data_IF_881695182892
#
_entry.id   IF_881695182892
#
_cell.length_a   1.000
_cell.length_b   1.000
_cell.length_c   1.000
_cell.angle_alpha   90.00
_cell.angle_beta   90.00
_cell.angle_gamma   90.00
#
_symmetry.space_group_name_H-M   'P 1'
#
loop_
_entity.id
_entity.type
_entity.pdbx_description
1 polymer ?
#
# COMPACT_ATOMS: atom_id res chain seq x y z
N UNK A 1 23.10 62.86 37.41
CA UNK A 1 22.84 62.85 35.61
C UNK A 1 22.23 61.51 35.46
N UNK A 2 21.05 61.42 34.94
CA UNK A 2 20.67 59.77 35.22
C UNK A 2 20.55 58.91 34.45
N UNK A 3 21.18 57.84 35.64
CA UNK A 3 20.89 56.50 34.61
C UNK A 3 20.12 56.08 33.64
N UNK A 4 18.98 56.85 33.50
CA UNK A 4 17.71 56.24 32.77
C UNK A 4 17.84 56.78 31.30
N UNK A 5 18.84 57.54 31.22
CA UNK A 5 19.45 58.03 29.98
C UNK A 5 20.15 57.07 28.86
N UNK A 6 21.11 56.87 30.16
CA UNK A 6 22.29 55.63 29.00
C UNK A 6 21.29 54.41 28.75
N UNK A 7 20.54 54.13 29.41
CA UNK A 7 19.26 53.03 29.01
C UNK A 7 18.73 52.89 27.71
N UNK A 8 18.03 54.58 27.30
CA UNK A 8 17.35 54.23 26.19
C UNK A 8 18.39 54.15 24.82
N UNK A 9 19.32 55.37 25.27
CA UNK A 9 20.62 55.73 24.14
C UNK A 9 20.99 54.14 23.63
N UNK A 10 21.09 53.47 24.76
CA UNK A 10 21.81 52.00 24.14
C UNK A 10 20.71 50.73 23.83
N UNK A 11 18.93 50.83 23.99
CA UNK A 11 17.80 50.24 23.21
C UNK A 11 17.62 51.18 22.11
N UNK A 12 18.13 52.30 22.00
CA UNK A 12 17.58 53.26 20.59
C UNK A 12 19.10 52.43 19.65
N UNK A 13 20.44 52.08 20.23
CA UNK A 13 20.85 51.91 19.24
C UNK A 13 21.00 50.40 18.50
N UNK A 14 20.56 49.49 19.72
CA UNK A 14 20.67 47.89 19.25
C UNK A 14 18.98 48.17 18.44
N UNK A 15 17.73 48.89 18.41
CA UNK A 15 17.10 48.83 17.88
C UNK A 15 17.31 49.13 16.34
N UNK A 16 18.10 50.38 15.80
CA UNK A 16 18.63 50.33 14.81
C UNK A 16 19.87 49.15 14.15
N UNK A 17 20.62 48.94 15.15
CA UNK A 17 21.64 47.40 14.78
C UNK A 17 20.65 46.34 14.57
N UNK A 18 19.61 46.24 15.03
CA UNK A 18 18.42 45.15 14.64
C UNK A 18 17.07 45.12 13.71
N UNK A 19 17.19 46.52 13.14
CA UNK A 19 16.64 47.32 11.73
C UNK A 19 17.74 47.10 10.93
N UNK A 20 18.73 47.25 10.57
CA UNK A 20 20.10 47.50 10.08
C UNK A 20 20.41 45.79 9.74
N UNK A 21 20.61 44.93 10.93
CA UNK A 21 20.67 43.25 10.59
C UNK A 21 19.39 42.98 9.73
N UNK A 22 18.16 43.35 9.93
CA UNK A 22 16.67 42.55 8.96
C UNK A 22 16.85 43.22 7.61
N UNK A 23 17.28 44.47 7.52
CA UNK A 23 17.48 44.73 6.23
C UNK A 23 18.50 43.98 5.37
N UNK A 24 19.66 43.67 5.48
CA UNK A 24 20.81 43.19 5.43
C UNK A 24 20.48 41.46 4.98
N UNK A 25 19.39 41.16 5.82
CA UNK A 25 19.05 39.82 5.73
C UNK A 25 17.61 39.38 4.08
N UNK A 26 16.79 40.90 4.55
CA UNK A 26 16.13 40.82 3.01
C UNK A 26 17.09 40.59 1.94
N UNK A 27 18.05 41.29 1.87
CA UNK A 27 18.58 41.20 0.21
C UNK A 27 19.09 40.25 0.10
N UNK A 28 19.47 39.01 0.80
CA UNK A 28 20.34 37.85 0.33
C UNK A 28 19.18 36.65 0.54
N UNK A 29 17.71 37.14 0.46
CA UNK A 29 16.22 36.56 0.12
C UNK A 29 15.95 36.79 -1.16
N UNK A 30 16.24 37.83 -1.80
CA UNK A 30 16.07 38.42 -2.91
C UNK A 30 16.94 37.44 -4.06
N UNK A 31 17.97 36.61 -4.08
CA UNK A 31 19.16 36.35 -4.79
C UNK A 31 17.71 34.69 -5.02
N UNK A 32 17.71 34.30 -4.34
CA UNK A 32 16.63 32.79 -4.51
C UNK A 32 15.58 33.21 -5.04
N UNK A 33 14.84 34.68 -5.13
CA UNK A 33 13.40 34.97 -5.76
C UNK A 33 13.68 34.48 -6.99
N UNK A 34 14.87 35.12 -8.10
CA UNK A 34 15.18 35.04 -9.25
C UNK A 34 14.87 33.66 -9.60
N UNK A 35 15.93 33.02 -9.00
CA UNK A 35 15.68 31.01 -9.38
C UNK A 35 13.85 30.94 -9.06
N UNK A 36 13.24 31.22 -8.04
CA UNK A 36 12.21 30.71 -7.80
C UNK A 36 10.79 31.27 -9.01
N UNK A 37 11.56 32.27 -9.39
CA UNK A 37 10.43 32.90 -10.42
C UNK A 37 10.79 32.59 -12.00
N UNK A 38 11.62 31.75 -12.51
CA UNK A 38 12.18 30.86 -13.04
C UNK A 38 12.41 32.01 -14.50
N UNK A 39 13.26 33.26 -13.42
CA UNK A 39 14.19 33.87 -14.68
C UNK A 39 15.85 33.87 -14.50
N UNK A 40 16.11 32.89 -14.35
CA UNK A 40 17.45 31.88 -13.71
C UNK A 40 17.20 30.50 -14.93
N UNK A 41 18.09 30.64 -16.14
CA UNK A 41 18.13 30.02 -17.21
C UNK A 41 18.66 28.42 -16.82
N UNK A 42 17.86 26.99 -15.91
CA UNK A 42 18.67 26.10 -15.64
C UNK A 42 18.53 25.04 -17.39
N UNK A 43 19.58 25.21 -17.59
CA UNK A 43 19.85 24.75 -18.96
C UNK A 43 20.06 22.96 -18.30
N UNK A 44 19.32 22.18 -18.94
CA UNK A 44 19.29 20.57 -18.40
C UNK A 44 21.13 20.17 -19.11
N UNK A 45 21.84 19.63 -18.37
CA UNK A 45 23.08 19.23 -18.34
C UNK A 45 23.23 18.23 -19.75
N UNK A 46 23.83 19.06 -20.55
CA UNK A 46 23.93 18.25 -21.84
C UNK A 46 24.97 17.62 -22.04
N UNK A 47 25.64 17.32 -20.98
CA UNK A 47 26.90 16.25 -20.79
C UNK A 47 26.04 15.11 -19.93
N UNK A 48 25.24 15.05 -19.93
CA UNK A 48 24.66 13.82 -18.82
C UNK A 48 24.08 12.67 -19.99
N UNK A 49 25.29 11.49 -19.80
CA UNK A 49 24.99 10.39 -20.77
C UNK A 49 23.87 9.57 -20.20
N UNK A 50 22.50 9.09 -20.29
CA UNK A 50 21.55 8.06 -19.56
C UNK A 50 22.25 7.03 -20.42
N UNK A 51 22.45 5.81 -19.63
CA UNK A 51 22.43 4.72 -20.34
C UNK A 51 21.28 3.78 -20.56
N UNK A 52 21.29 3.67 -21.58
CA UNK A 52 20.02 2.79 -22.50
C UNK A 52 20.10 1.36 -22.36
N UNK A 53 18.92 0.72 -22.02
CA UNK A 53 18.98 -0.66 -21.84
C UNK A 53 19.90 -1.07 -23.48
N UNK A 54 20.78 -2.19 -23.38
CA UNK A 54 21.08 -2.37 -24.51
C UNK A 54 20.09 -3.30 -25.67
N UNK A 55 19.69 -2.77 -26.71
CA UNK A 55 19.12 -3.48 -27.50
C UNK A 55 19.30 -5.22 -27.62
N UNK A 56 18.98 -5.97 -27.06
CA UNK A 56 18.72 -7.45 -27.28
C UNK A 56 17.51 -7.79 -28.05
N UNK A 57 17.87 -8.28 -29.68
CA UNK A 57 16.64 -9.03 -30.32
C UNK A 57 16.45 -10.08 -29.54
N UNK A 58 14.94 -9.89 -29.25
CA UNK A 58 13.91 -11.15 -28.62
C UNK A 58 14.15 -12.17 -29.70
N UNK A 59 13.78 -12.89 -29.34
CA UNK A 59 14.22 -14.72 -29.98
C UNK A 59 13.00 -15.06 -30.94
N UNK A 60 11.87 -14.30 -30.76
CA UNK A 60 10.62 -14.25 -31.40
C UNK A 60 10.64 -12.72 -32.26
N UNK A 61 10.34 -12.82 -33.14
CA UNK A 61 10.01 -11.40 -34.10
C UNK A 61 8.87 -11.56 -33.99
N UNK A 62 7.42 -12.31 -33.54
CA UNK A 62 6.25 -12.65 -33.61
C UNK A 62 5.55 -11.22 -32.68
N UNK A 63 6.01 -10.12 -32.54
CA UNK A 63 5.29 -9.05 -32.25
C UNK A 63 4.55 -8.38 -33.36
N UNK A 64 3.59 -8.32 -32.90
CA UNK A 64 1.88 -7.59 -33.82
C UNK A 64 2.90 -6.10 -33.66
N UNK A 65 3.11 -5.62 -35.14
CA UNK A 65 3.32 -4.20 -34.86
C UNK A 65 2.25 -3.03 -34.44
N UNK A 66 3.09 -2.53 -33.51
CA UNK A 66 2.28 -1.74 -32.34
C UNK A 66 1.43 -0.95 -33.12
N UNK A 67 0.29 -0.72 -32.27
CA UNK A 67 -0.80 -0.01 -33.36
C UNK A 67 0.18 1.54 -33.28
N UNK A 68 -0.38 2.24 -34.32
CA UNK A 68 0.43 4.04 -34.46
C UNK A 68 -0.71 4.46 -33.63
N UNK A 69 0.31 5.26 -32.85
CA UNK A 69 -0.26 6.00 -31.50
C UNK A 69 -0.77 5.65 -30.02
N UNK A 70 -0.47 4.38 -30.45
CA UNK A 70 0.13 3.51 -29.05
C UNK A 70 1.17 4.18 -27.98
N UNK A 71 0.81 4.25 -26.67
CA UNK A 71 1.88 4.89 -25.80
C UNK A 71 3.10 3.60 -25.85
N UNK A 72 4.53 4.04 -25.83
CA UNK A 72 5.63 2.61 -25.70
C UNK A 72 5.69 2.61 -24.46
N UNK A 73 5.84 1.15 -24.16
CA UNK A 73 5.91 0.71 -22.76
C UNK A 73 8.15 0.18 -22.52
N UNK A 74 8.48 1.47 -23.34
CA UNK A 74 10.09 1.75 -23.26
C UNK A 74 10.39 2.66 -22.60
N UNK A 75 9.42 3.58 -22.76
CA UNK A 75 9.36 5.29 -22.19
C UNK A 75 8.86 5.44 -20.59
N UNK A 76 9.81 4.22 -20.00
CA UNK A 76 9.17 4.46 -18.09
C UNK A 76 10.71 5.63 -18.01
N UNK A 77 10.07 6.75 -17.36
CA UNK A 77 11.12 7.77 -16.88
C UNK A 77 11.62 7.06 -15.46
N UNK A 78 13.15 7.23 -15.67
CA UNK A 78 14.34 6.49 -14.43
C UNK A 78 14.12 7.74 -13.06
N UNK A 79 13.51 8.51 -13.39
CA UNK A 79 12.76 9.17 -11.33
C UNK A 79 11.52 8.67 -11.09
N UNK A 80 10.31 7.94 -12.36
CA UNK A 80 9.38 6.99 -11.31
C UNK A 80 9.54 6.07 -11.51
N UNK A 81 10.87 5.48 -11.93
CA UNK A 81 11.18 3.89 -11.75
C UNK A 81 11.63 4.09 -10.13
N UNK A 82 12.99 4.91 -10.17
CA UNK A 82 13.84 5.09 -8.86
C UNK A 82 12.16 5.46 -7.96
N UNK A 83 11.43 6.37 -8.04
CA UNK A 83 10.40 6.62 -6.45
C UNK A 83 9.48 5.50 -6.44
N UNK A 84 9.32 4.85 -7.31
CA UNK A 84 8.30 3.14 -7.29
C UNK A 84 9.26 2.29 -6.38
N UNK A 85 10.74 2.26 -6.66
CA UNK A 85 11.21 1.18 -5.91
C UNK A 85 11.04 1.96 -4.48
N UNK A 86 11.46 2.66 -4.52
CA UNK A 86 11.69 3.49 -3.13
C UNK A 86 10.19 3.22 -2.10
N UNK A 87 9.16 3.62 -3.16
CA UNK A 87 7.81 4.06 -2.53
C UNK A 87 6.33 2.61 -2.55
N UNK A 88 6.77 2.12 -3.10
CA UNK A 88 6.33 0.83 -3.73
C UNK A 88 4.99 0.58 -4.29
N UNK A 89 4.51 2.12 -4.81
CA UNK A 89 3.79 2.67 -5.44
C UNK A 89 3.95 3.02 -6.93
N UNK A 90 3.22 2.48 -7.76
CA UNK A 90 3.36 2.62 -9.27
C UNK A 90 2.15 4.09 -9.58
N UNK A 91 2.89 4.72 -10.10
CA UNK A 91 2.23 6.40 -9.87
C UNK A 91 1.29 6.47 -11.31
N UNK A 92 2.06 5.28 -12.64
CA UNK A 92 0.97 5.35 -13.55
C UNK A 92 -0.05 4.11 -13.40
N UNK A 93 0.05 3.59 -12.23
CA UNK A 93 -1.63 2.69 -11.83
C UNK A 93 -2.59 3.77 -11.53
N UNK A 94 -3.74 4.22 -12.68
CA UNK A 94 -4.52 4.81 -11.87
C UNK A 94 -5.53 4.51 -10.57
N UNK A 95 -5.52 5.23 -9.48
CA UNK A 95 -6.43 4.17 -8.31
C UNK A 95 -7.00 3.34 -9.12
N UNK A 96 -6.97 2.09 -8.95
CA UNK A 96 -7.88 0.97 -9.53
C UNK A 96 -8.74 1.85 -10.02
N UNK A 97 -9.03 1.66 -11.00
CA UNK A 97 -10.25 2.63 -11.72
C UNK A 97 -11.70 2.20 -10.78
N UNK A 98 -12.33 2.71 -9.94
CA UNK A 98 -13.64 2.21 -9.17
C UNK A 98 -14.60 1.50 -10.49
N UNK A 99 -14.51 1.36 -11.61
CA UNK A 99 -15.04 0.30 -12.68
C UNK A 99 -13.91 -0.23 -12.89
N UNK A 100 -13.38 -1.84 -12.41
CA UNK A 100 -12.74 -2.63 -12.42
C UNK A 100 -12.52 -3.57 -13.64
N UNK A 101 -13.69 -2.87 -14.28
CA UNK A 101 -13.69 -3.79 -15.95
C UNK A 101 -14.20 -2.88 -16.91
N UNK A 102 -13.62 -1.89 -17.10
CA UNK A 102 -13.89 -0.61 -18.13
C UNK A 102 -13.27 -1.03 -19.67
N UNK A 103 -12.24 -1.84 -19.60
CA UNK A 103 -11.35 -2.34 -20.43
C UNK A 103 -11.11 -4.04 -20.76
N UNK A 104 -12.27 -4.48 -20.54
CA UNK A 104 -12.25 -6.28 -20.29
C UNK A 104 -12.38 -6.30 -21.81
N UNK A 105 -11.42 -7.98 -21.91
CA UNK A 105 -11.08 -8.31 -23.47
C UNK A 105 -12.73 -9.56 -23.82
N UNK A 106 -13.13 -9.46 -25.03
CA UNK A 106 -13.78 -10.07 -25.06
C UNK A 106 -14.13 -11.99 -24.35
N UNK A 107 -12.33 -12.40 -24.05
CA UNK A 107 -12.48 -13.67 -23.50
C UNK A 107 -12.66 -13.42 -22.22
N UNK A 108 -12.30 -12.76 -21.43
CA UNK A 108 -12.14 -12.68 -20.00
C UNK A 108 -14.02 -12.08 -19.56
N UNK A 109 -14.75 -11.48 -20.55
CA UNK A 109 -16.12 -11.25 -20.19
C UNK A 109 -16.40 -12.63 -20.13
N UNK A 110 -16.22 -13.23 -21.11
CA UNK A 110 -17.02 -14.76 -21.77
C UNK A 110 -17.24 -15.82 -19.91
N UNK A 111 -15.52 -15.28 -19.19
CA UNK A 111 -15.12 -16.26 -18.27
C UNK A 111 -16.24 -15.69 -17.50
N UNK A 112 -15.97 -14.34 -16.94
CA UNK A 112 -16.64 -13.81 -16.21
C UNK A 112 -18.21 -14.17 -16.00
N UNK A 113 -18.83 -14.12 -16.57
CA UNK A 113 -20.23 -14.58 -17.29
C UNK A 113 -20.45 -16.33 -16.34
N UNK A 114 -19.54 -17.02 -17.63
CA UNK A 114 -19.40 -18.64 -16.43
C UNK A 114 -18.86 -18.65 -15.09
N UNK A 115 -18.52 -17.93 -14.14
CA UNK A 115 -18.17 -18.15 -13.06
C UNK A 115 -19.30 -17.12 -12.07
N UNK A 116 -19.91 -16.33 -12.84
CA UNK A 116 -21.03 -15.42 -12.22
C UNK A 116 -20.17 -14.63 -11.38
N UNK A 117 -19.06 -13.77 -11.45
CA UNK A 117 -18.42 -12.81 -11.51
C UNK A 117 -18.72 -11.25 -12.42
N UNK A 118 -19.18 -11.42 -13.23
CA UNK A 118 -20.04 -10.09 -14.23
C UNK A 118 -20.39 -9.25 -13.39
N UNK A 119 -21.26 -9.51 -12.40
CA UNK A 119 -22.53 -8.54 -11.47
C UNK A 119 -21.86 -8.14 -9.74
N UNK A 120 -20.59 -8.83 -9.91
CA UNK A 120 -20.05 -8.53 -8.54
C UNK A 120 -20.04 -6.70 -8.07
N UNK A 121 -20.49 -6.22 -7.02
CA UNK A 121 -20.18 -4.81 -6.31
C UNK A 121 -18.88 -4.73 -6.10
N UNK A 122 -18.30 -3.06 -6.81
CA UNK A 122 -17.03 -3.29 -6.97
C UNK A 122 -16.15 -2.41 -4.97
N UNK A 123 -17.63 -2.31 -4.42
CA UNK A 123 -17.07 -1.76 -3.17
C UNK A 123 -17.60 -3.06 -2.12
N UNK A 124 -18.12 -3.96 -2.54
CA UNK A 124 -18.07 -5.79 -1.74
C UNK A 124 -16.50 -5.09 -0.69
N UNK A 125 -15.29 -5.00 -1.20
CA UNK A 125 -14.01 -5.00 -0.18
C UNK A 125 -14.27 -4.17 1.13
N UNK A 126 -15.10 -2.85 1.00
CA UNK A 126 -15.47 -2.12 1.63
C UNK A 126 -16.43 -2.49 2.44
N UNK A 127 -17.79 -2.69 2.45
CA UNK A 127 -18.71 -3.45 3.11
C UNK A 127 -18.10 -4.43 3.96
N UNK A 128 -17.22 -5.82 3.47
CA UNK A 128 -16.65 -6.63 3.98
C UNK A 128 -15.48 -6.43 5.29
N UNK A 129 -14.75 -4.86 5.12
CA UNK A 129 -13.77 -4.53 5.99
C UNK A 129 -15.01 -3.57 6.83
N UNK A 130 -15.74 -2.90 6.55
CA UNK A 130 -16.54 -2.10 7.58
C UNK A 130 -17.31 -3.22 8.68
N UNK A 131 -17.88 -4.25 7.99
CA UNK A 131 -18.77 -5.47 8.91
C UNK A 131 -17.51 -6.21 9.93
N UNK A 132 -16.53 -6.33 9.45
CA UNK A 132 -15.74 -6.96 9.84
C UNK A 132 -14.93 -6.23 11.22
N UNK A 133 -14.73 -4.98 11.01
CA UNK A 133 -14.20 -4.11 11.62
C UNK A 133 -14.76 -4.15 13.20
N UNK A 134 -15.75 -4.27 13.44
CA UNK A 134 -16.95 -4.07 14.27
C UNK A 134 -16.56 -5.44 14.70
N UNK A 135 -16.25 -6.22 14.36
CA UNK A 135 -16.56 -7.65 15.66
C UNK A 135 -14.59 -7.68 15.83
N UNK A 136 -13.60 -6.89 15.15
CA UNK A 136 -12.40 -6.56 16.05
C UNK A 136 -12.01 -5.77 17.16
N UNK A 137 -13.18 -5.47 17.02
CA UNK A 137 -12.95 -3.87 18.35
C UNK A 137 -13.92 -4.46 19.56
N UNK A 138 -15.11 -5.23 19.65
CA UNK A 138 -15.71 -5.65 20.49
C UNK A 138 -15.01 -6.35 21.65
N UNK A 139 -14.67 -5.95 23.11
CA UNK A 139 -13.67 -6.16 23.96
C UNK A 139 -13.60 -7.57 24.50
N UNK A 140 -12.87 -8.11 23.65
CA UNK A 140 -12.80 -10.15 24.01
C UNK A 140 -11.69 -9.71 24.68
N UNK A 141 -10.29 -8.77 24.12
CA UNK A 141 -9.10 -8.99 25.08
C UNK A 141 -8.71 -8.68 26.22
N UNK A 142 -9.68 -7.96 27.05
CA UNK A 142 -8.88 -7.86 28.50
C UNK A 142 -10.11 -8.83 29.38
N UNK A 143 -11.33 -9.40 28.49
CA UNK A 143 -12.02 -10.19 29.50
C UNK A 143 -11.25 -11.92 29.17
N UNK A 144 -11.16 -11.99 27.91
CA UNK A 144 -10.74 -12.73 27.35
C UNK A 144 -8.58 -13.45 28.32
N UNK A 145 -8.13 -11.90 28.54
CA UNK A 145 -6.55 -11.83 28.93
C UNK A 145 -7.18 -12.93 30.50
N UNK A 146 -8.19 -12.56 31.33
CA UNK A 146 -8.09 -13.02 32.40
C UNK A 146 -8.86 -14.02 32.57
N UNK A 147 -9.65 -14.50 31.86
CA UNK A 147 -10.42 -15.79 31.57
C UNK A 147 -9.90 -16.97 31.18
N UNK A 148 -8.87 -16.97 30.16
CA UNK A 148 -7.96 -17.82 29.56
C UNK A 148 -6.96 -17.23 29.38
N UNK A 149 -5.68 -17.03 30.41
CA UNK A 149 -4.86 -16.60 30.79
C UNK A 149 -3.61 -17.54 30.49
N UNK A 150 -3.63 -18.51 30.36
CA UNK A 150 -3.18 -19.87 30.16
C UNK A 150 -3.06 -19.92 28.22
N UNK A 151 -1.93 -19.91 28.05
CA UNK A 151 -1.19 -19.92 26.71
C UNK A 151 -2.57 -20.43 25.79
N UNK A 152 -2.54 -19.62 24.69
CA UNK A 152 -3.23 -20.69 23.40
C UNK A 152 -2.68 -20.92 22.97
N UNK A 153 -2.71 -22.44 22.78
CA UNK A 153 -2.59 -22.98 21.45
C UNK A 153 -2.43 -23.12 20.45
N UNK A 154 -1.05 -22.85 19.64
CA UNK A 154 -1.42 -22.71 18.15
C UNK A 154 -2.75 -22.98 17.34
N UNK A 155 -3.54 -22.17 16.73
CA UNK A 155 -4.43 -22.27 16.05
C UNK A 155 -3.86 -23.20 14.63
N UNK A 156 -4.74 -24.01 14.17
CA UNK A 156 -4.61 -24.63 13.09
C UNK A 156 -3.98 -26.27 13.37
N UNK A 157 -4.44 -27.04 13.56
CA UNK A 157 -3.97 -28.80 13.42
C UNK A 157 -3.44 -28.80 11.93
N UNK A 158 -2.21 -29.01 11.48
CA UNK A 158 -1.38 -29.09 10.50
C UNK A 158 -2.04 -30.28 9.97
N UNK A 159 -2.67 -30.04 8.78
CA UNK A 159 -2.97 -31.46 8.04
C UNK A 159 -2.31 -32.01 7.38
N UNK A 160 -2.34 -33.48 7.76
CA UNK A 160 -0.99 -34.14 6.93
C UNK A 160 -1.41 -34.36 5.32
N UNK A 161 -0.58 -33.85 4.57
CA UNK A 161 -1.07 -33.71 2.87
C UNK A 161 -1.23 -35.36 2.77
N UNK A 162 -0.01 -35.95 3.02
CA UNK A 162 -0.48 -37.40 2.42
C UNK A 162 -1.57 -38.43 2.90
N UNK A 163 -1.97 -37.98 4.22
CA UNK A 163 -3.02 -38.66 4.53
C UNK A 163 -4.37 -37.85 4.38
N UNK A 164 -4.44 -37.21 3.95
CA UNK A 164 -5.28 -36.39 3.49
C UNK A 164 -6.11 -36.41 1.34
N UNK A 165 -4.81 -36.66 1.27
CA UNK A 165 -5.20 -37.56 -0.13
C UNK A 165 -5.16 -38.91 -0.30
N UNK A 166 -4.89 -39.61 0.76
CA UNK A 166 -5.50 -40.88 1.04
C UNK A 166 -7.34 -40.88 1.23
N UNK A 167 -7.39 -39.71 1.99
CA UNK A 167 -8.90 -40.22 2.45
C UNK A 167 -9.63 -39.48 1.26
N UNK A 168 -9.37 -38.32 0.55
CA UNK A 168 -9.86 -37.77 -0.71
C UNK A 168 -10.30 -39.40 -1.60
N UNK A 169 -8.79 -39.83 -2.18
CA UNK A 169 -9.06 -41.06 -2.94
C UNK A 169 -10.17 -42.33 -2.86
N UNK A 170 -9.81 -42.47 -1.48
CA UNK A 170 -11.01 -43.73 -0.84
C UNK A 170 -12.34 -42.87 -1.18
N UNK A 171 -12.94 -41.82 -0.63
CA UNK A 171 -13.94 -41.23 -1.16
C UNK A 171 -14.70 -41.09 -2.77
N UNK A 172 -13.77 -41.40 -3.19
CA UNK A 172 -13.75 -41.08 -4.79
C UNK A 172 -14.04 -42.18 -5.05
N UNK A 173 -13.12 -43.11 -4.98
CA UNK A 173 -13.27 -44.69 -5.32
C UNK A 173 -15.00 -45.24 -4.76
N UNK A 174 -15.37 -44.56 -3.33
CA UNK A 174 -16.76 -45.13 -2.89
C UNK A 174 -17.79 -44.14 -3.41
N UNK A 175 -17.42 -43.01 -4.74
CA UNK A 175 -18.30 -42.40 -5.29
C UNK A 175 -19.07 -41.35 -4.16
N UNK A 176 -18.28 -41.21 -3.18
CA UNK A 176 -18.97 -40.08 -2.15
C UNK A 176 -18.37 -38.44 -2.56
N UNK A 177 -19.03 -37.40 -2.31
CA UNK A 177 -18.85 -36.10 -2.62
C UNK A 177 -18.38 -35.56 -1.98
N UNK A 178 -16.94 -35.25 -2.04
CA UNK A 178 -15.89 -34.35 -1.73
C UNK A 178 -16.33 -32.98 -0.93
N UNK A 179 -17.24 -33.16 -0.03
CA UNK A 179 -17.79 -31.55 -0.16
C UNK A 179 -17.50 -31.02 1.44
N UNK A 180 -16.19 -31.59 1.88
CA UNK A 180 -16.30 -31.36 3.99
C UNK A 180 -17.30 -31.54 4.43
N UNK A 181 -18.10 -31.82 3.87
CA UNK A 181 -19.27 -32.29 5.42
C UNK A 181 -18.71 -33.60 6.00
N UNK A 182 -17.74 -33.93 6.21
CA UNK A 182 -17.15 -35.11 7.11
C UNK A 182 -16.06 -35.19 7.63
N UNK A 183 -15.61 -34.04 7.19
CA UNK A 183 -14.18 -33.04 8.25
C UNK A 183 -14.66 -33.05 9.97
N UNK A 184 -14.31 -34.06 10.47
CA UNK A 184 -13.97 -34.12 12.16
C UNK A 184 -14.09 -32.62 12.85
N UNK A 185 -14.79 -31.91 12.43
CA UNK A 185 -14.61 -30.44 13.04
C UNK A 185 -14.32 -30.61 14.79
N UNK A 186 -13.06 -30.82 15.02
CA UNK A 186 -12.90 -30.81 16.18
C UNK A 186 -12.50 -29.07 17.01
N UNK A 187 -14.21 -29.39 17.55
CA UNK A 187 -14.74 -27.97 18.45
C UNK A 187 -13.76 -28.14 19.71
N UNK A 188 -12.80 -27.67 19.99
CA UNK A 188 -11.74 -27.25 21.08
C UNK A 188 -12.65 -26.18 22.19
N UNK A 189 -13.44 -26.75 23.02
CA UNK A 189 -14.44 -25.88 24.07
C UNK A 189 -12.99 -25.20 24.71
N UNK A 190 -12.71 -23.74 24.93
CA UNK A 190 -12.24 -22.89 26.00
C UNK A 190 -12.52 -22.98 27.28
N UNK A 191 -11.54 -23.67 28.25
CA UNK A 191 -11.98 -24.26 29.07
C UNK A 191 -11.42 -23.02 30.10
N UNK A 192 -12.73 -22.30 30.79
CA UNK A 192 -12.31 -21.33 31.50
C UNK A 192 -11.67 -21.64 33.23
N UNK A 193 -11.54 -20.68 33.63
CA UNK A 193 -10.95 -21.13 35.02
C UNK A 193 -11.85 -21.55 35.68
N UNK A 194 -13.18 -20.77 36.11
CA UNK A 194 -14.36 -21.12 36.58
C UNK A 194 -15.38 -23.14 36.61
N UNK A 195 -15.04 -23.13 35.49
CA UNK A 195 -16.11 -24.89 35.02
C UNK A 195 -15.60 -25.91 35.51
N UNK A 196 -14.46 -25.91 36.47
CA UNK A 196 -14.14 -26.91 37.62
C UNK A 196 -14.48 -26.79 39.03
N UNK A 197 -15.33 -25.17 39.83
CA UNK A 197 -15.12 -24.37 40.89
C UNK A 197 -16.69 -25.09 41.09
N UNK A 198 -17.46 -25.04 39.93
CA UNK A 198 -19.03 -25.17 40.48
C UNK A 198 -19.60 -26.31 39.78
N UNK A 199 -19.60 -27.27 40.72
CA UNK A 199 -20.11 -28.71 40.25
C UNK A 199 -21.23 -29.04 41.47
#
# INVERSE_FOLDING_TARGET
MDSKTAMKMSVLNLKNMMVLAIAVASLSACGDAKKMMGLEKTAPDEFAVYSRAPLSLPPDYALKPPKPGADRPQAEDETLKAQRALTGRDVNTPRANENGYANMTPGLESLLQQTGAAGVDPTIRQTIDRETSAFVEESKHFTDEIMFWKNKEAFGTKVDAAKEAQRIREAQALGKVVDGQGAVVIERKDQAILEGLFK
#
